data_IF_600839850916
#
_entry.id   IF_600839850916
#
_cell.length_a   1.000
_cell.length_b   1.000
_cell.length_c   1.000
_cell.angle_alpha   90.00
_cell.angle_beta   90.00
_cell.angle_gamma   90.00
#
_symmetry.space_group_name_H-M   'P 1'
#
loop_
_entity.id
_entity.type
_entity.pdbx_description
1 polymer ?
#
# COMPACT_ATOMS: atom_id res chain seq x y z
N UNK A 1 -16.20 -4.03 -10.45
CA UNK A 1 -16.68 -5.01 -9.72
C UNK A 1 -16.01 -5.15 -8.35
N UNK A 2 -16.45 -5.86 -7.38
CA UNK A 2 -16.34 -6.39 -6.37
C UNK A 2 -15.49 -7.64 -6.06
N UNK A 3 -14.49 -7.70 -5.13
CA UNK A 3 -14.22 -9.12 -4.83
C UNK A 3 -13.76 -8.76 -3.04
N UNK A 4 -14.71 -10.27 -2.65
CA UNK A 4 -14.72 -10.29 -1.57
C UNK A 4 -14.31 -11.45 -0.91
N UNK A 5 -14.09 -11.77 0.38
CA UNK A 5 -12.98 -12.77 0.86
C UNK A 5 -11.52 -12.40 0.97
N UNK A 6 -10.65 -14.02 0.51
CA UNK A 6 -9.32 -13.98 0.62
C UNK A 6 -8.82 -13.17 -0.05
N UNK A 7 -9.29 -11.84 -0.74
CA UNK A 7 -8.44 -10.94 -1.63
C UNK A 7 -7.65 -11.62 -2.88
N UNK A 8 -6.46 -10.55 -3.54
CA UNK A 8 -5.93 -11.66 -4.58
C UNK A 8 -4.50 -12.10 -3.70
N UNK A 9 -3.51 -12.75 -4.16
CA UNK A 9 -2.13 -13.42 -4.69
C UNK A 9 -1.83 -13.61 -5.47
N UNK A 10 -0.86 -12.96 -5.66
CA UNK A 10 0.05 -12.67 -6.83
C UNK A 10 1.21 -13.30 -6.56
N UNK A 11 1.53 -14.89 -7.09
CA UNK A 11 3.11 -15.82 -6.78
C UNK A 11 3.92 -15.78 -7.47
N UNK A 12 4.71 -15.63 -7.88
CA UNK A 12 6.05 -16.12 -9.13
C UNK A 12 5.64 -15.78 -10.32
N UNK A 13 4.73 -14.45 -10.49
CA UNK A 13 3.96 -13.98 -11.80
C UNK A 13 4.21 -12.88 -12.22
N UNK A 14 4.53 -12.65 -13.71
CA UNK A 14 4.82 -11.41 -14.33
C UNK A 14 3.86 -10.63 -15.53
N UNK A 15 4.39 -9.40 -15.34
CA UNK A 15 3.50 -8.92 -16.63
C UNK A 15 1.97 -8.60 -15.99
N UNK A 16 1.87 -8.60 -14.85
CA UNK A 16 0.13 -8.46 -14.25
C UNK A 16 -0.75 -6.86 -13.90
N UNK A 17 -2.14 -6.62 -14.72
CA UNK A 17 -2.62 -5.28 -14.26
C UNK A 17 -3.54 -6.03 -13.64
N UNK A 18 -3.93 -5.59 -12.53
CA UNK A 18 -5.38 -5.30 -11.61
C UNK A 18 -5.62 -3.67 -11.67
N UNK A 19 -6.63 -3.86 -12.42
CA UNK A 19 -7.53 -2.29 -12.80
C UNK A 19 -8.95 -2.29 -12.63
N UNK A 20 -9.43 -1.21 -11.97
CA UNK A 20 -10.90 -1.15 -11.41
C UNK A 20 -11.71 -2.10 -11.21
N UNK A 21 -10.90 -2.66 -9.71
CA UNK A 21 -11.72 -3.91 -8.91
C UNK A 21 -11.84 -2.73 -7.75
N UNK A 22 -12.73 -3.52 -6.83
CA UNK A 22 -13.05 -3.33 -5.22
C UNK A 22 -12.50 -3.84 -4.50
N UNK A 23 -11.53 -4.48 -3.75
CA UNK A 23 -11.68 -4.77 -2.56
C UNK A 23 -12.10 -5.21 -0.73
N UNK A 24 -13.07 -6.12 -0.70
CA UNK A 24 -13.51 -5.57 0.89
C UNK A 24 -13.69 -6.95 1.52
N UNK A 25 -13.93 -6.76 2.68
CA UNK A 25 -14.26 -7.71 3.69
C UNK A 25 -13.45 -9.02 4.34
N UNK A 26 -12.28 -8.76 3.82
CA UNK A 26 -11.21 -10.23 4.27
C UNK A 26 -10.90 -10.23 5.54
N UNK A 27 -11.52 -11.59 6.25
CA UNK A 27 -11.79 -11.80 7.33
C UNK A 27 -10.52 -13.04 7.72
N UNK A 28 -9.75 -12.77 8.97
CA UNK A 28 -8.51 -14.13 8.98
C UNK A 28 -6.93 -13.80 9.13
N UNK A 29 -6.24 -14.48 9.80
CA UNK A 29 -4.86 -14.01 9.68
C UNK A 29 -4.36 -14.01 8.32
N UNK A 30 -3.02 -13.06 8.08
CA UNK A 30 -2.45 -12.92 6.85
C UNK A 30 -3.48 -13.04 5.57
N UNK A 31 -4.61 -12.24 5.67
CA UNK A 31 -5.66 -12.08 4.49
C UNK A 31 -5.42 -10.36 4.68
N UNK A 32 -5.09 -10.59 3.16
CA UNK A 32 -4.83 -8.85 2.75
C UNK A 32 -5.91 -9.04 1.30
N UNK A 33 -5.62 -7.63 1.07
CA UNK A 33 -6.58 -7.36 0.13
C UNK A 33 -5.87 -7.68 -1.46
N UNK A 34 -4.70 -7.36 -1.48
CA UNK A 34 -3.50 -7.65 -2.75
C UNK A 34 -2.35 -8.27 -1.96
N UNK A 35 -1.99 -9.27 -2.09
CA UNK A 35 -0.67 -9.92 -1.85
C UNK A 35 0.26 -10.14 -3.02
N UNK A 36 1.53 -9.45 -3.29
CA UNK A 36 2.24 -9.81 -4.24
C UNK A 36 3.75 -10.74 -3.37
N UNK A 37 4.11 -11.87 -3.46
CA UNK A 37 4.69 -12.47 -2.61
C UNK A 37 4.77 -13.97 -3.03
N UNK A 38 5.85 -14.85 -3.25
CA UNK A 38 7.35 -14.47 -3.68
C UNK A 38 7.50 -14.27 -4.81
N UNK A 39 8.25 -13.38 -5.55
CA UNK A 39 9.49 -13.41 -6.79
C UNK A 39 8.42 -13.15 -8.00
N UNK A 40 7.75 -12.08 -8.00
CA UNK A 40 6.78 -11.58 -8.69
C UNK A 40 7.10 -10.07 -9.13
N UNK A 41 6.76 -10.15 -10.26
CA UNK A 41 7.47 -8.47 -11.18
C UNK A 41 6.80 -7.81 -12.12
N UNK A 42 6.58 -6.54 -12.74
CA UNK A 42 6.14 -5.82 -13.56
C UNK A 42 4.51 -5.69 -13.46
N UNK A 43 4.00 -5.38 -12.25
CA UNK A 43 2.83 -5.22 -11.83
C UNK A 43 2.39 -3.93 -11.94
N UNK A 44 0.96 -3.76 -12.45
CA UNK A 44 0.27 -3.06 -12.32
C UNK A 44 -0.92 -2.52 -11.45
N UNK A 45 -1.37 -2.41 -10.28
CA UNK A 45 -2.58 -2.09 -9.47
C UNK A 45 -2.76 -0.19 -9.79
N UNK A 46 -4.03 -0.43 -10.74
CA UNK A 46 -4.52 0.71 -11.36
C UNK A 46 -5.87 1.10 -10.77
N UNK A 47 -6.67 2.57 -10.64
CA UNK A 47 -7.73 3.02 -10.10
C UNK A 47 -8.86 1.64 -9.24
N UNK A 48 -7.82 1.16 -8.20
CA UNK A 48 -8.38 0.11 -7.37
C UNK A 48 -9.18 0.46 -6.40
N UNK A 49 -10.26 -0.05 -5.49
CA UNK A 49 -10.30 0.61 -3.89
C UNK A 49 -10.09 -0.72 -3.33
N UNK A 50 -9.82 -0.36 -2.01
CA UNK A 50 -9.15 -1.60 -1.10
C UNK A 50 -9.95 -0.84 0.02
N UNK A 51 -10.55 -1.48 0.89
CA UNK A 51 -10.90 -1.22 2.71
C UNK A 51 -11.35 -2.42 3.15
N UNK A 52 -11.52 -2.12 5.02
CA UNK A 52 -11.73 -3.35 5.64
C UNK A 52 -10.86 -4.73 5.58
N UNK A 53 -9.98 -5.04 5.38
CA UNK A 53 -9.48 -6.41 5.66
C UNK A 53 -8.61 -6.13 7.22
N UNK A 54 -8.77 -7.42 7.99
CA UNK A 54 -8.17 -8.08 8.84
C UNK A 54 -6.77 -8.19 8.95
N UNK A 55 -5.78 -7.90 7.91
CA UNK A 55 -4.65 -7.56 7.92
C UNK A 55 -3.86 -6.33 6.96
N UNK A 56 -3.50 -6.49 6.00
CA UNK A 56 -3.02 -5.73 4.92
C UNK A 56 -4.14 -5.06 3.88
N UNK A 57 -3.87 -3.85 3.29
CA UNK A 57 -4.82 -4.17 1.72
C UNK A 57 -3.23 -4.50 0.62
N UNK A 58 -2.48 -3.69 0.45
CA UNK A 58 -1.01 -4.42 -0.32
C UNK A 58 -0.31 -4.30 0.89
N UNK A 59 0.25 -6.13 0.44
CA UNK A 59 1.60 -6.33 1.03
C UNK A 59 2.69 -6.64 -0.28
N UNK A 60 3.93 -6.52 -0.36
CA UNK A 60 4.83 -6.42 -1.11
C UNK A 60 6.18 -7.07 -0.59
N UNK A 61 6.40 -8.29 -0.95
CA UNK A 61 7.69 -8.99 -0.17
C UNK A 61 8.17 -9.74 -0.71
N UNK A 62 9.98 -10.75 -0.59
CA UNK A 62 9.90 -11.49 -0.93
C UNK A 62 10.63 -11.35 -2.07
N UNK A 63 11.29 -10.54 -2.41
CA UNK A 63 12.20 -9.80 -3.79
C UNK A 63 11.03 -9.68 -5.03
N UNK A 64 10.03 -9.19 -4.62
CA UNK A 64 8.73 -9.00 -5.88
C UNK A 64 9.12 -7.08 -6.26
N UNK A 65 8.89 -7.15 -7.48
CA UNK A 65 9.91 -5.95 -7.63
C UNK A 65 9.00 -5.45 -8.91
N UNK A 66 9.58 -3.83 -9.59
CA UNK A 66 8.76 -3.26 -10.47
C UNK A 66 7.37 -2.77 -10.57
N UNK A 67 6.60 -3.14 -9.04
CA UNK A 67 5.48 -2.63 -9.09
C UNK A 67 4.91 -1.26 -9.33
N UNK A 68 3.89 -0.91 -9.68
CA UNK A 68 3.20 0.34 -9.94
C UNK A 68 2.01 0.40 -9.26
N UNK A 69 1.91 1.06 -8.41
CA UNK A 69 0.22 1.76 -8.01
C UNK A 69 -0.31 2.96 -8.17
N UNK A 70 -0.92 3.22 -8.98
CA UNK A 70 -1.71 4.68 -8.95
C UNK A 70 -3.23 4.69 -8.95
N UNK A 71 -3.92 6.15 -8.81
CA UNK A 71 -4.89 6.36 -8.96
C UNK A 71 -5.73 5.67 -7.68
N UNK A 72 -5.08 4.32 -7.21
CA UNK A 72 -5.77 4.19 -5.78
C UNK A 72 -6.82 4.60 -4.72
N UNK A 73 -7.75 3.67 -4.30
CA UNK A 73 -8.30 4.59 -3.02
C UNK A 73 -8.84 3.53 -1.83
N UNK A 74 -7.51 3.73 -0.79
CA UNK A 74 -7.40 3.37 0.19
C UNK A 74 -8.46 3.93 1.82
N UNK A 75 -9.20 3.13 2.25
CA UNK A 75 -10.16 3.66 3.33
C UNK A 75 -10.58 2.90 4.22
N UNK A 76 -10.74 3.95 5.33
CA UNK A 76 -11.15 3.19 6.84
C UNK A 76 -10.47 1.45 7.31
N UNK A 77 -9.07 1.40 6.99
CA UNK A 77 -8.27 0.72 7.39
C UNK A 77 -6.82 0.65 8.31
N UNK A 78 -6.30 0.03 9.41
CA UNK A 78 -5.57 -0.13 9.58
C UNK A 78 -4.26 -0.16 9.12
N UNK A 79 -3.65 -1.07 8.46
CA UNK A 79 -2.49 -1.39 7.86
C UNK A 79 -2.60 -1.34 6.52
N UNK A 80 -2.41 -0.06 5.86
CA UNK A 80 -2.58 -0.25 4.31
C UNK A 80 -2.04 -1.12 3.79
N UNK A 81 -0.51 -0.16 3.67
CA UNK A 81 0.50 -1.26 2.51
C UNK A 81 1.93 -1.32 3.10
N UNK A 82 2.73 -2.64 3.03
CA UNK A 82 3.58 -3.26 3.65
C UNK A 82 4.38 -3.75 2.47
N UNK A 83 5.65 -2.65 2.45
CA UNK A 83 6.96 -3.08 1.61
C UNK A 83 8.42 -3.44 2.31
N UNK A 84 8.13 -5.18 2.08
CA UNK A 84 9.66 -5.94 2.78
C UNK A 84 9.27 -6.07 4.14
N UNK A 85 8.87 -7.31 4.41
CA UNK A 85 8.31 -7.47 5.86
C UNK A 85 9.36 -8.02 6.73
N UNK A 86 10.34 -8.42 6.34
CA UNK A 86 11.70 -8.81 7.42
C UNK A 86 13.12 -8.17 6.89
N UNK A 87 13.31 -7.09 8.01
CA UNK A 87 14.62 -6.63 7.42
C UNK A 87 15.97 -7.47 7.55
N UNK A 88 16.08 -8.43 7.63
CA UNK A 88 17.13 -9.19 7.68
C UNK A 88 17.17 -10.30 5.97
N UNK A 89 15.46 -10.28 5.70
CA UNK A 89 15.69 -10.54 4.59
C UNK A 89 16.66 -9.71 3.12
N UNK A 90 17.86 -10.30 3.06
CA UNK A 90 18.44 -9.33 2.15
C UNK A 90 18.14 -9.29 0.65
N UNK A 91 17.84 -10.35 0.49
CA UNK A 91 17.43 -10.21 -1.00
C UNK A 91 15.92 -9.21 -1.58
N UNK A 92 15.09 -8.47 -0.47
CA UNK A 92 14.56 -7.68 -0.82
C UNK A 92 15.16 -6.29 -1.53
N UNK A 93 15.91 -6.27 -1.30
CA UNK A 93 16.99 -5.23 -1.96
C UNK A 93 16.68 -4.97 -3.29
N UNK A 94 16.57 -5.69 -4.08
CA UNK A 94 15.78 -5.47 -5.56
C UNK A 94 14.43 -4.67 -5.32
N UNK A 95 13.91 -4.88 -4.16
CA UNK A 95 12.17 -4.81 -4.63
C UNK A 95 12.22 -3.37 -5.00
N UNK A 96 11.74 -2.81 -6.06
CA UNK A 96 10.95 -1.26 -6.06
C UNK A 96 9.31 -0.82 -6.73
N UNK A 97 9.51 -0.33 -5.57
CA UNK A 97 7.51 0.52 -5.92
C UNK A 97 7.76 1.51 -6.31
N UNK A 98 6.47 2.36 -7.18
CA UNK A 98 6.37 3.41 -7.30
C UNK A 98 4.35 3.26 -7.25
N UNK A 99 4.70 4.19 -6.43
CA UNK A 99 3.01 4.68 -5.52
C UNK A 99 2.58 6.03 -5.97
N UNK A 100 1.69 6.68 -6.82
CA UNK A 100 1.38 7.46 -6.86
C UNK A 100 -0.22 7.80 -7.60
N UNK A 101 -0.65 9.54 -7.20
CA UNK A 101 -2.11 9.67 -7.37
C UNK A 101 -2.95 8.79 -6.33
N UNK A 102 -2.49 8.29 -5.27
CA UNK A 102 -3.38 7.09 -4.68
C UNK A 102 -3.95 8.63 -3.38
N UNK A 103 -5.34 8.04 -2.85
CA UNK A 103 -6.01 8.52 -2.24
C UNK A 103 -6.37 7.79 -0.63
N UNK A 104 -5.33 8.43 0.21
CA UNK A 104 -5.80 7.46 1.95
C UNK A 104 -6.87 8.44 2.39
N UNK A 105 -7.86 7.81 3.06
CA UNK A 105 -8.71 8.34 4.13
C UNK A 105 -9.66 7.25 4.86
N UNK A 106 -9.03 8.16 6.01
CA UNK A 106 -9.56 7.37 6.98
C UNK A 106 -8.79 6.00 7.53
N UNK A 107 -7.04 6.38 7.36
CA UNK A 107 -6.77 4.79 7.70
C UNK A 107 -5.42 5.57 8.64
N UNK A 108 -4.99 4.45 9.04
CA UNK A 108 -3.87 4.20 10.56
C UNK A 108 -2.87 4.39 10.50
N UNK A 109 -2.11 3.56 9.55
CA UNK A 109 -0.45 3.17 10.09
C UNK A 109 -0.50 2.56 7.97
N UNK A 110 0.89 2.72 8.12
CA UNK A 110 1.66 1.84 7.07
C UNK A 110 0.97 2.67 5.29
N UNK A 111 1.63 3.82 5.96
CA UNK A 111 1.46 4.68 4.25
C UNK A 111 2.96 5.45 3.04
N UNK A 112 3.57 4.05 2.42
CA UNK A 112 3.83 3.09 2.97
C UNK A 112 4.61 2.54 3.93
N UNK A 113 4.86 1.57 4.78
CA UNK A 113 5.61 0.86 5.78
C UNK A 113 6.83 0.38 4.93
N UNK A 114 8.03 1.13 4.82
CA UNK A 114 9.07 0.06 4.25
C UNK A 114 10.17 0.04 4.42
N UNK A 115 10.83 -1.33 4.62
CA UNK A 115 11.88 -1.95 5.26
C UNK A 115 13.15 -1.17 4.79
N UNK A 116 14.43 -1.13 5.35
CA UNK A 116 15.30 0.09 5.33
C UNK A 116 15.92 -0.28 4.19
N UNK A 117 16.56 -1.69 3.73
CA UNK A 117 16.77 -2.44 2.56
C UNK A 117 16.13 -2.31 0.86
N UNK A 118 15.36 -1.53 1.00
CA UNK A 118 14.01 -1.14 -0.05
C UNK A 118 14.09 0.43 -0.13
N UNK A 119 13.73 0.12 -1.58
CA UNK A 119 13.50 1.78 -2.76
C UNK A 119 12.06 1.60 -2.77
N UNK A 120 11.53 2.83 -2.36
CA UNK A 120 10.38 2.69 -2.83
C UNK A 120 10.24 4.59 -3.36
N UNK A 121 9.79 4.65 -4.37
CA UNK A 121 9.23 5.63 -4.49
C UNK A 121 7.82 6.51 -4.28
N UNK A 122 7.40 7.03 -3.58
CA UNK A 122 5.91 8.03 -3.42
C UNK A 122 5.79 9.52 -4.25
N UNK A 123 5.39 9.46 -4.87
CA UNK A 123 5.09 10.65 -5.87
C UNK A 123 4.10 11.56 -5.39
N UNK A 124 4.09 12.94 -5.60
CA UNK A 124 4.04 14.17 -4.74
C UNK A 124 2.09 13.97 -5.17
N UNK A 125 1.89 13.81 -6.14
CA UNK A 125 0.37 13.68 -5.89
C UNK A 125 -0.73 12.83 -5.24
N UNK A 126 -0.08 12.65 -4.51
CA UNK A 126 -0.81 11.57 -3.63
C UNK A 126 -1.67 12.11 -3.09
N UNK A 127 -2.67 12.08 -1.96
CA UNK A 127 -3.58 12.72 -1.22
C UNK A 127 -4.00 11.94 0.56
N UNK A 128 -3.97 12.67 1.24
CA UNK A 128 -4.23 12.16 2.73
C UNK A 128 -4.92 12.91 3.23
N UNK A 129 -6.27 12.19 3.74
CA UNK A 129 -7.30 12.95 4.79
C UNK A 129 -7.49 11.85 5.64
N UNK A 130 -7.60 12.18 6.95
CA UNK A 130 -8.41 11.90 8.20
C UNK A 130 -7.03 10.57 8.64
N UNK A 131 -6.04 10.91 8.82
CA UNK A 131 -4.92 9.99 9.41
C UNK A 131 -4.65 10.31 10.72
N UNK A 132 -4.39 9.36 10.93
CA UNK A 132 -4.42 9.03 12.70
C UNK A 132 -3.23 10.10 12.69
N UNK A 133 -3.20 10.31 14.17
CA UNK A 133 -2.17 11.46 14.78
C UNK A 133 -0.82 10.51 14.58
N UNK A 134 -0.25 9.54 14.64
CA UNK A 134 0.85 8.65 14.51
C UNK A 134 1.80 8.52 13.26
N UNK A 135 0.89 9.24 12.27
CA UNK A 135 1.54 9.07 10.87
C UNK A 135 2.48 10.40 10.59
N UNK A 136 3.67 9.99 11.54
CA UNK A 136 5.09 11.13 10.55
C UNK A 136 5.73 9.75 9.91
N UNK A 137 5.30 10.27 8.55
CA UNK A 137 6.53 9.64 7.16
C UNK A 137 8.10 9.91 7.64
N UNK A 138 8.29 8.97 8.39
CA UNK A 138 9.68 8.46 8.59
C UNK A 138 10.42 8.70 7.35
N UNK A 139 11.37 9.69 6.98
CA UNK A 139 12.08 9.91 6.16
C UNK A 139 13.74 9.01 6.29
N UNK A 140 13.90 8.61 5.44
CA UNK A 140 15.16 7.55 5.36
C UNK A 140 15.59 7.90 3.79
N UNK A 141 17.39 7.42 3.59
CA UNK A 141 17.73 7.90 2.33
C UNK A 141 17.19 7.54 1.03
N UNK A 142 16.03 6.38 1.27
CA UNK A 142 15.44 5.63 0.36
C UNK A 142 14.29 5.80 -0.38
N UNK A 143 13.53 6.99 0.16
CA UNK A 143 12.00 7.25 0.05
C UNK A 143 12.10 8.96 0.17
N UNK A 144 11.91 9.30 -0.77
CA UNK A 144 11.59 10.63 -1.44
C UNK A 144 9.93 10.67 -1.29
N UNK A 145 9.43 11.62 0.09
CA UNK A 145 8.03 11.74 0.16
C UNK A 145 7.40 13.37 0.19
N UNK A 146 7.09 13.79 -0.30
CA UNK A 146 6.35 14.95 0.17
C UNK A 146 4.88 15.03 0.18
N UNK A 147 4.88 15.24 1.29
CA UNK A 147 3.29 15.44 1.55
C UNK A 147 2.30 16.58 1.77
N UNK A 148 1.33 16.53 0.84
CA UNK A 148 0.29 17.08 0.92
C UNK A 148 -0.70 16.83 2.09
N UNK A 149 -0.55 17.41 3.23
CA UNK A 149 -1.83 17.41 3.96
C UNK A 149 -2.98 17.97 3.62
N UNK A 150 -4.22 17.48 3.74
CA UNK A 150 -5.21 18.01 3.38
C UNK A 150 -6.27 18.10 4.54
N UNK A 151 -6.27 19.82 4.99
CA UNK A 151 -7.06 20.39 6.29
C UNK A 151 -8.02 19.13 6.68
N UNK A 152 -8.04 19.10 7.53
CA UNK A 152 -9.49 18.23 7.99
C UNK A 152 -10.54 19.46 8.29
N UNK A 153 -11.82 18.76 7.15
CA UNK A 153 -12.97 19.73 7.41
C UNK A 153 -13.90 19.54 8.17
N UNK A 154 -13.05 18.74 9.27
CA UNK A 154 -14.35 18.98 10.80
C UNK A 154 -14.25 19.99 11.63
N UNK A 155 -15.59 20.51 11.91
CA UNK A 155 -15.60 21.47 12.94
C UNK A 155 -14.57 20.75 14.14
N UNK A 156 -14.04 21.76 14.76
CA UNK A 156 -13.08 21.92 16.22
C UNK A 156 -13.92 21.25 16.95
N UNK A 157 -13.70 19.91 17.86
CA UNK A 157 -14.45 20.19 18.92
C UNK A 157 -14.38 20.77 19.86
N UNK A 158 -15.20 21.92 20.41
CA UNK A 158 -15.90 22.44 21.54
C UNK A 158 -15.39 22.64 22.97
#
# INVERSE_FOLDING_TARGET
MKLTGKGLRLKECEHVIICNLEFEGGRGPDVDGIQIKPKSKHIWIDRCSLCDYDDGLIDITRESTDITISRCHFSKHDKTMLIGADPSHTGDRCIRVTIRHCFFDGTRQRHPRVSTLVTALLDLDSLFEKLSPIDFVFYNSNILCIMQLVPDGSPDPE
#
